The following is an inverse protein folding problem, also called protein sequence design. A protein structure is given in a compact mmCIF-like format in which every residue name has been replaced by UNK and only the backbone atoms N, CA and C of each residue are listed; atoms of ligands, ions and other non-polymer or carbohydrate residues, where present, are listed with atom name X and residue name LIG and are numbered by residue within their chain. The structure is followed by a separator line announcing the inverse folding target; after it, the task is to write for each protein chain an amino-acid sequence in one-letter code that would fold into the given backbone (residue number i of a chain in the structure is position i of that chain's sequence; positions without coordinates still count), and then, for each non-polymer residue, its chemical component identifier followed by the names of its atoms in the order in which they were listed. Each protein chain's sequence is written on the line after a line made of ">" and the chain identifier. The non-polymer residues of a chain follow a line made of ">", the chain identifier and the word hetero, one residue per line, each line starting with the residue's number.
data_IF_187300697425
#
_entry.id   IF_187300697425
#
_cell.length_a   1.000
_cell.length_b   1.000
_cell.length_c   1.000
_cell.angle_alpha   90.00
_cell.angle_beta   90.00
_cell.angle_gamma   90.00
#
_symmetry.space_group_name_H-M   'P 1'
#
loop_
_entity.id
_entity.type
_entity.pdbx_description
1 polymer ?
#
# COMPACT_ATOMS: atom_id res chain seq x y z
N UNK A 1 2.01 17.24 5.26
CA UNK A 1 1.98 18.20 3.57
C UNK A 1 0.69 18.33 3.43
N UNK A 2 0.78 19.36 2.30
CA UNK A 2 -0.39 18.93 1.43
C UNK A 2 -0.32 18.91 0.16
N UNK A 3 -1.54 18.07 -0.78
CA UNK A 3 -1.53 17.86 -1.79
C UNK A 3 -2.43 18.08 -2.57
N UNK A 4 -2.47 18.34 -4.46
CA UNK A 4 -3.05 18.63 -4.86
C UNK A 4 -3.34 18.13 -6.16
N UNK A 5 -4.54 17.81 -6.90
CA UNK A 5 -4.69 17.27 -8.06
C UNK A 5 -5.57 17.92 -8.83
N UNK A 6 -5.34 18.41 -9.99
CA UNK A 6 -6.08 19.64 -10.62
C UNK A 6 -6.13 19.50 -12.20
N UNK A 7 -7.03 19.75 -12.83
CA UNK A 7 -7.51 19.28 -14.20
C UNK A 7 -8.17 19.85 -15.14
N UNK A 8 -8.03 20.46 -15.95
CA UNK A 8 -9.07 21.36 -16.74
C UNK A 8 -9.52 20.63 -17.21
N UNK A 9 -11.49 20.64 -17.83
CA UNK A 9 -12.28 20.15 -18.49
C UNK A 9 -12.79 21.57 -19.35
N UNK A 10 -12.39 20.80 -20.70
CA UNK A 10 -13.32 22.31 -21.84
C UNK A 10 -14.74 21.50 -21.98
N UNK A 11 -15.08 22.94 -21.98
CA UNK A 11 -16.56 22.80 -22.19
C UNK A 11 -17.30 23.08 -23.46
N UNK A 12 -16.41 22.92 -24.31
CA UNK A 12 -16.68 22.91 -25.48
C UNK A 12 -16.81 20.79 -25.97
N UNK A 13 -15.66 20.07 -25.04
CA UNK A 13 -15.20 18.85 -25.82
C UNK A 13 -16.56 17.98 -24.07
N UNK A 14 -16.78 18.71 -23.35
CA UNK A 14 -18.15 18.14 -22.59
C UNK A 14 -19.26 18.03 -23.21
N UNK A 15 -19.74 19.09 -23.76
CA UNK A 15 -21.07 18.75 -24.98
C UNK A 15 -20.82 17.78 -26.27
N UNK A 16 -18.96 17.46 -26.66
CA UNK A 16 -19.29 16.28 -27.58
C UNK A 16 -18.87 15.26 -27.22
N UNK A 17 -19.33 14.72 -25.79
CA UNK A 17 -18.73 13.24 -25.47
C UNK A 17 -19.84 13.06 -24.41
N UNK A 18 -20.76 11.63 -24.59
CA UNK A 18 -21.86 11.12 -23.74
C UNK A 18 -20.71 10.92 -22.50
N UNK A 19 -20.31 11.00 -21.90
CA UNK A 19 -20.00 10.87 -20.65
C UNK A 19 -19.82 11.94 -19.77
N UNK A 20 -19.96 11.78 -18.82
CA UNK A 20 -19.91 12.86 -17.41
C UNK A 20 -18.28 12.55 -16.91
N UNK A 21 -17.44 13.74 -18.30
CA UNK A 21 -16.43 13.78 -18.00
C UNK A 21 -15.88 14.41 -16.52
N UNK A 22 -16.40 15.65 -15.73
CA UNK A 22 -16.04 16.19 -14.41
C UNK A 22 -16.27 15.05 -13.28
N UNK A 23 -17.34 13.97 -13.42
CA UNK A 23 -17.28 12.77 -12.54
C UNK A 23 -16.14 11.80 -13.17
N UNK A 24 -15.67 11.64 -13.91
CA UNK A 24 -14.25 11.37 -14.24
C UNK A 24 -12.84 11.57 -14.12
N UNK A 25 -13.15 12.75 -14.15
CA UNK A 25 -11.50 13.57 -13.61
C UNK A 25 -11.76 13.32 -12.08
N UNK A 26 -13.13 13.74 -11.29
CA UNK A 26 -12.92 13.90 -10.30
C UNK A 26 -12.49 12.63 -9.68
N UNK A 27 -13.12 11.38 -9.86
CA UNK A 27 -12.65 10.03 -9.56
C UNK A 27 -11.61 9.86 -9.62
N UNK A 28 -10.54 10.33 -11.20
CA UNK A 28 -9.31 9.62 -10.92
C UNK A 28 -8.72 10.47 -10.08
N UNK A 29 -8.23 12.02 -9.90
CA UNK A 29 -8.03 12.82 -8.97
C UNK A 29 -8.06 12.40 -7.42
N UNK A 30 -9.38 11.67 -7.14
CA UNK A 30 -9.29 11.48 -5.41
C UNK A 30 -9.11 10.11 -5.57
N UNK A 31 -8.89 8.99 -6.62
CA UNK A 31 -7.70 8.01 -6.99
C UNK A 31 -6.31 8.11 -6.25
N UNK A 32 -6.15 9.03 -7.17
CA UNK A 32 -4.39 9.62 -6.99
C UNK A 32 -3.81 10.22 -5.92
N UNK A 33 -4.76 11.06 -5.28
CA UNK A 33 -4.75 11.21 -3.50
C UNK A 33 -4.25 9.88 -2.84
N UNK A 34 -5.75 9.33 -3.11
CA UNK A 34 -5.42 7.73 -2.27
C UNK A 34 -4.58 7.24 -2.91
N UNK A 35 -3.72 6.92 -3.78
CA UNK A 35 -2.22 6.16 -4.16
C UNK A 35 -1.72 7.29 -3.36
N UNK A 36 -1.38 8.05 -3.18
CA UNK A 36 -0.38 9.28 -2.30
C UNK A 36 -0.20 9.07 -1.25
N UNK A 37 -1.27 9.02 -0.07
CA UNK A 37 -2.13 8.47 1.28
C UNK A 37 -0.86 7.41 1.36
N UNK A 38 -1.17 6.38 0.18
CA UNK A 38 -0.61 4.77 0.27
C UNK A 38 0.94 4.89 0.45
N UNK A 39 1.89 6.00 -0.69
CA UNK A 39 2.93 5.69 -1.01
C UNK A 39 3.34 7.03 0.42
N UNK A 40 2.47 7.65 1.08
CA UNK A 40 3.36 8.46 2.29
C UNK A 40 3.65 7.45 3.47
N UNK A 41 2.75 6.46 3.47
CA UNK A 41 2.91 5.08 4.59
C UNK A 41 4.16 4.42 4.07
N UNK A 42 4.25 4.26 3.29
CA UNK A 42 5.50 3.28 2.70
C UNK A 42 6.90 3.91 3.05
N UNK A 43 6.56 5.16 2.62
CA UNK A 43 7.92 6.05 2.37
C UNK A 43 8.06 6.30 4.08
N UNK A 44 7.35 6.68 4.76
CA UNK A 44 7.32 6.68 6.05
C UNK A 44 8.35 5.41 6.86
N UNK A 45 7.38 4.51 6.96
CA UNK A 45 7.67 3.01 6.90
C UNK A 45 9.23 2.86 6.72
N UNK A 46 10.07 3.07 5.27
CA UNK A 46 10.66 3.06 4.82
C UNK A 46 12.06 3.94 5.50
N UNK A 47 11.66 4.84 5.70
CA UNK A 47 13.06 6.14 6.05
C UNK A 47 12.84 5.59 8.01
N UNK A 48 12.21 4.86 8.23
CA UNK A 48 11.99 4.93 9.98
C UNK A 48 12.39 3.15 10.32
N UNK A 49 12.25 2.52 9.14
CA UNK A 49 12.61 1.39 9.68
C UNK A 49 14.23 1.36 10.06
N UNK A 50 14.44 0.67 11.30
CA UNK A 50 15.69 0.04 12.17
C UNK A 50 16.81 -0.86 10.89
N UNK A 51 18.37 0.00 10.73
CA UNK A 51 19.45 -0.96 10.12
C UNK A 51 19.62 -2.33 10.59
N UNK A 52 19.12 -2.41 12.02
CA UNK A 52 19.16 -4.03 12.58
C UNK A 52 18.03 -4.70 12.19
N UNK A 53 16.80 -4.26 11.43
CA UNK A 53 15.59 -5.19 11.79
C UNK A 53 15.52 -5.50 9.94
N UNK A 54 16.45 -4.86 8.99
CA UNK A 54 16.42 -5.30 7.16
C UNK A 54 17.09 -6.32 7.25
N UNK A 55 16.05 -7.41 6.59
CA UNK A 55 16.75 -8.63 6.21
C UNK A 55 17.15 -8.41 4.84
N UNK A 56 18.27 -8.94 4.16
CA UNK A 56 18.36 -9.47 3.04
C UNK A 56 18.54 -10.52 2.60
N UNK A 57 17.60 -10.83 1.38
CA UNK A 57 17.42 -11.86 1.03
C UNK A 57 17.87 -12.04 0.12
N UNK A 58 18.44 -13.49 -0.47
CA UNK A 58 19.62 -13.82 -1.98
C UNK A 58 19.10 -13.82 -3.16
N UNK A 59 17.84 -14.01 -3.19
CA UNK A 59 16.86 -14.37 -4.13
C UNK A 59 15.51 -13.99 -3.84
N UNK A 60 14.49 -14.85 -4.68
CA UNK A 60 12.99 -14.98 -4.26
C UNK A 60 12.57 -15.35 -2.90
N UNK A 61 11.39 -14.03 -2.00
CA UNK A 61 11.02 -14.59 -1.13
C UNK A 61 10.92 -15.59 -0.74
N UNK A 62 11.80 -16.29 0.22
CA UNK A 62 11.71 -17.92 0.91
C UNK A 62 11.11 -17.44 2.37
N UNK A 63 10.41 -19.12 2.70
CA UNK A 63 9.62 -19.27 3.77
C UNK A 63 10.47 -19.29 5.09
N UNK A 64 12.35 -19.01 5.34
CA UNK A 64 12.87 -18.64 5.62
C UNK A 64 12.87 -17.19 6.47
N UNK A 65 12.37 -16.20 5.12
CA UNK A 65 12.85 -14.86 5.34
C UNK A 65 10.97 -14.71 6.13
N UNK A 66 10.42 -15.10 5.94
CA UNK A 66 8.91 -14.81 6.79
C UNK A 66 8.99 -15.61 7.83
N UNK A 67 9.67 -16.90 8.16
CA UNK A 67 10.16 -17.45 10.04
C UNK A 67 11.10 -16.13 10.62
N UNK A 68 11.77 -15.54 10.03
CA UNK A 68 12.42 -14.50 10.32
C UNK A 68 12.03 -13.53 10.54
N UNK A 69 11.28 -13.08 9.43
CA UNK A 69 10.63 -11.88 10.44
C UNK A 69 9.49 -12.36 11.32
N UNK A 70 8.96 -13.47 11.87
CA UNK A 70 7.88 -13.84 12.64
C UNK A 70 8.93 -13.78 13.86
N UNK A 71 10.10 -14.66 14.19
CA UNK A 71 10.95 -14.41 15.62
C UNK A 71 11.55 -12.84 15.50
N UNK A 72 11.44 -12.44 14.69
CA UNK A 72 12.09 -10.69 15.44
C UNK A 72 11.09 -10.03 15.62
N UNK A 73 9.87 -10.20 15.25
CA UNK A 73 8.35 -9.37 16.12
C UNK A 73 8.08 -10.49 17.13
N UNK A 74 8.14 -11.75 17.51
CA UNK A 74 8.14 -12.07 18.54
C UNK A 74 9.17 -11.50 19.97
N UNK A 75 10.87 -11.45 19.33
CA UNK A 75 11.84 -11.15 20.18
C UNK A 75 11.33 -9.42 20.89
N UNK A 76 10.95 -8.95 19.99
CA UNK A 76 10.01 -7.36 20.08
C UNK A 76 8.91 -7.31 21.23
N UNK A 77 8.42 -8.37 21.39
CA UNK A 77 7.02 -8.46 22.03
C UNK A 77 6.68 -7.77 21.42
N UNK A 78 6.20 -7.50 20.28
CA UNK A 78 4.98 -6.72 19.41
C UNK A 78 3.66 -7.74 19.15
N UNK A 79 2.52 -6.97 19.88
CA UNK A 79 1.71 -7.86 19.85
C UNK A 79 0.64 -8.93 18.67
N UNK A 80 0.27 -9.99 19.26
CA UNK A 80 0.04 -10.94 18.14
C UNK A 80 -1.56 -10.88 18.04
N UNK A 81 -2.01 -10.04 17.74
CA UNK A 81 -4.05 -9.23 17.60
C UNK A 81 -4.34 -9.35 16.25
N UNK A 82 -3.57 -10.08 15.53
CA UNK A 82 -4.34 -10.31 14.45
C UNK A 82 -4.28 -8.89 13.23
N UNK A 83 -3.55 -8.07 13.70
CA UNK A 83 -2.89 -6.64 13.25
C UNK A 83 -1.50 -6.44 12.33
N UNK A 84 -1.11 -7.41 12.53
CA UNK A 84 0.69 -7.40 11.60
C UNK A 84 0.22 -7.56 10.29
N UNK A 85 1.17 -7.22 9.44
CA UNK A 85 0.79 -7.13 7.76
C UNK A 85 2.12 -7.09 7.45
N UNK A 86 1.94 -7.49 5.59
CA UNK A 86 2.90 -7.35 5.18
C UNK A 86 2.74 -7.14 3.60
N UNK A 87 3.28 -5.94 3.41
CA UNK A 87 2.66 -4.88 1.90
C UNK A 87 3.66 -5.29 1.28
N UNK A 88 4.06 -5.86 0.16
CA UNK A 88 4.56 -6.85 -0.74
C UNK A 88 4.20 -6.02 -2.16
N UNK A 89 5.42 -5.80 -2.79
CA UNK A 89 5.82 -5.67 -4.20
C UNK A 89 4.96 -6.83 -4.94
N UNK A 90 4.09 -6.34 -5.92
CA UNK A 90 3.45 -7.83 -6.77
C UNK A 90 4.22 -9.04 -7.19
N UNK A 91 5.47 -8.27 -7.53
CA UNK A 91 6.48 -9.88 -7.73
C UNK A 91 6.73 -10.47 -6.60
N UNK A 92 7.28 -9.83 -5.29
CA UNK A 92 7.24 -10.48 -4.28
C UNK A 92 5.87 -11.33 -3.58
N UNK A 93 5.21 -11.25 -3.84
CA UNK A 93 3.96 -11.92 -3.52
C UNK A 93 3.53 -13.04 -5.04
N UNK A 94 3.92 -12.67 -6.06
CA UNK A 94 4.05 -13.46 -6.53
C UNK A 94 5.10 -14.81 -6.53
N UNK A 95 6.41 -14.53 -5.92
CA UNK A 95 7.37 -15.54 -5.10
C UNK A 95 6.70 -16.61 -4.24
N UNK A 96 5.86 -16.24 -2.88
CA UNK A 96 4.80 -17.08 -2.13
C UNK A 96 3.88 -18.06 -2.73
N UNK A 97 3.76 -17.96 -3.83
CA UNK A 97 3.39 -19.26 -4.55
C UNK A 97 4.07 -20.70 -5.08
N UNK A 98 5.44 -19.91 -4.93
CA UNK A 98 6.86 -20.60 -5.12
C UNK A 98 6.44 -21.27 -3.92
N UNK A 99 5.96 -20.98 -2.37
CA UNK A 99 6.23 -21.76 -0.85
C UNK A 99 4.74 -22.56 -1.30
N UNK A 100 5.53 -23.78 -0.88
CA UNK A 100 4.74 -25.25 -1.21
C UNK A 100 3.58 -25.26 0.08
N UNK A 101 3.57 -24.23 1.21
CA UNK A 101 3.02 -24.56 2.56
C UNK A 101 1.64 -23.06 2.37
N UNK A 102 1.92 -22.47 1.44
CA UNK A 102 1.53 -20.86 0.94
C UNK A 102 0.53 -21.59 0.16
N UNK A 103 0.79 -22.29 -0.71
CA UNK A 103 0.16 -22.01 -2.23
C UNK A 103 -0.74 -23.94 -1.85
N UNK A 104 -0.31 -24.77 -0.96
CA UNK A 104 -1.12 -26.33 -1.28
C UNK A 104 -2.02 -26.46 -0.67
N UNK A 105 -3.36 -26.89 -0.48
CA UNK A 105 -4.42 -27.38 -0.24
C UNK A 105 -4.34 -27.91 1.25
N UNK A 106 -2.97 -29.03 1.32
CA UNK A 106 -2.72 -29.64 2.49
C UNK A 106 -2.61 -28.79 3.93
N UNK A 107 -1.88 -27.77 3.19
CA UNK A 107 -1.63 -26.61 4.61
C UNK A 107 -2.81 -25.51 4.37
N UNK A 108 -3.32 -25.26 3.54
CA UNK A 108 -4.41 -23.91 3.76
C UNK A 108 -5.74 -23.98 4.23
N UNK A 109 -6.08 -25.32 3.77
CA UNK A 109 -7.73 -26.14 3.12
C UNK A 109 -7.75 -25.31 1.87
N UNK A 110 -8.87 -26.12 1.97
CA UNK A 110 -9.66 -25.57 0.17
C UNK A 110 -10.21 -24.17 0.14
N UNK A 111 -10.68 -23.85 1.07
CA UNK A 111 -11.48 -22.61 0.87
C UNK A 111 -10.72 -21.13 1.09
N UNK A 112 -9.49 -21.85 1.12
CA UNK A 112 -8.10 -20.56 1.06
C UNK A 112 -7.23 -20.26 0.24
N UNK A 113 -7.35 -20.86 -1.05
CA UNK A 113 -6.71 -21.31 -2.19
C UNK A 113 -6.12 -20.31 -2.89
N UNK A 114 -4.74 -19.48 -2.28
CA UNK A 114 -4.39 -18.15 -2.88
C UNK A 114 -4.32 -18.40 -4.57
N UNK A 115 -4.37 -19.36 -4.81
CA UNK A 115 -4.79 -19.58 -6.70
C UNK A 115 -6.31 -19.66 -7.23
N UNK A 116 -7.15 -19.70 -6.15
CA UNK A 116 -8.82 -19.49 -6.93
C UNK A 116 -8.61 -18.38 -6.27
N UNK A 117 -8.14 -17.16 -5.59
CA UNK A 117 -9.01 -16.39 -4.85
C UNK A 117 -8.16 -15.07 -5.67
N UNK A 118 -6.95 -14.88 -6.29
CA UNK A 118 -6.09 -14.22 -7.10
C UNK A 118 -5.45 -12.97 -5.92
N UNK A 119 -4.96 -11.85 -6.49
CA UNK A 119 -4.32 -11.25 -5.45
C UNK A 119 -5.01 -10.66 -4.14
N UNK A 120 -5.72 -11.05 -3.16
CA UNK A 120 -6.47 -10.72 -2.20
C UNK A 120 -5.86 -11.36 -1.24
N UNK A 121 -6.04 -10.42 -0.54
CA UNK A 121 -5.15 -10.70 1.55
C UNK A 121 -4.90 -11.51 1.66
N UNK A 122 -3.88 -12.17 1.84
CA UNK A 122 -3.94 -13.46 2.63
C UNK A 122 -3.21 -13.59 4.11
N UNK A 123 -3.66 -14.97 4.75
CA UNK A 123 -3.26 -14.62 5.97
C UNK A 123 -2.32 -15.61 6.38
N UNK A 124 -1.09 -15.60 6.94
CA UNK A 124 0.14 -16.62 6.82
C UNK A 124 1.15 -16.21 8.12
N UNK A 125 0.90 -16.95 9.25
CA UNK A 125 2.20 -17.08 10.32
C UNK A 125 2.05 -15.91 11.62
N UNK A 126 0.21 -15.81 10.69
CA UNK A 126 -0.46 -14.27 11.83
C UNK A 126 -0.03 -13.56 11.12
N UNK A 127 0.42 -13.04 10.21
CA UNK A 127 0.26 -11.91 9.15
C UNK A 127 -0.57 -11.60 8.18
N UNK A 128 -1.05 -10.75 7.65
CA UNK A 128 -2.29 -10.66 7.12
C UNK A 128 -1.45 -10.02 5.25
N UNK A 129 -1.30 -10.53 4.49
CA UNK A 129 -0.26 -10.67 3.13
C UNK A 129 -0.97 -9.80 2.25
N UNK A 130 -0.42 -8.63 1.53
CA UNK A 130 -1.06 -7.72 0.49
C UNK A 130 -0.30 -7.15 -0.37
N UNK A 131 -0.82 -7.15 -1.43
CA UNK A 131 -0.18 -6.37 -3.18
C UNK A 131 -0.39 -5.41 -3.12
N UNK A 132 0.82 -4.37 -3.21
CA UNK A 132 0.75 -2.91 -3.70
C UNK A 132 2.10 -2.44 -4.11
N UNK A 133 1.49 -1.64 -5.43
CA UNK A 133 2.22 -0.72 -5.85
C UNK A 133 3.20 0.12 -5.53
N UNK A 134 2.90 0.49 -4.40
CA UNK A 134 3.23 1.70 -3.36
C UNK A 134 4.79 1.31 -2.86
N UNK A 135 4.62 -0.04 -2.54
CA UNK A 135 6.13 -0.47 -2.60
C UNK A 135 7.51 -0.57 -3.24
N UNK A 136 8.53 -0.36 -3.05
CA UNK A 136 9.22 -0.54 -4.43
C UNK A 136 9.79 -1.77 -4.81
N UNK A 137 10.00 -2.23 -6.36
CA UNK A 137 10.35 -3.71 -6.68
C UNK A 137 11.71 -4.09 -5.55
N UNK A 138 12.13 -5.27 -5.56
CA UNK A 138 12.89 -6.14 -3.93
C UNK A 138 12.35 -5.88 -2.85
N UNK A 139 11.40 -5.06 -2.66
CA UNK A 139 11.26 -4.30 -0.91
C UNK A 139 9.48 -5.32 -0.63
N UNK A 140 9.81 -5.29 1.11
CA UNK A 140 8.65 -5.68 1.55
C UNK A 140 8.59 -5.64 2.44
N UNK A 141 7.41 -4.66 3.29
CA UNK A 141 7.30 -3.63 4.46
C UNK A 141 6.37 -4.84 5.64
N UNK A 142 7.34 -5.22 6.72
CA UNK A 142 6.28 -6.05 7.91
C UNK A 142 6.28 -5.10 8.67
N UNK A 143 4.84 -4.40 9.54
CA UNK A 143 4.47 -4.05 9.96
C UNK A 143 3.29 -4.09 11.07
N UNK A 144 3.34 -3.70 12.35
CA UNK A 144 2.26 -3.88 13.16
C UNK A 144 1.55 -2.53 13.03
N UNK A 145 0.21 -1.83 12.93
CA UNK A 145 -0.59 -0.82 13.14
C UNK A 145 0.06 0.23 14.02
N UNK A 146 -0.11 -0.04 15.36
CA UNK A 146 0.98 0.38 16.40
C UNK A 146 1.84 1.62 16.06
N UNK A 147 2.39 0.95 15.38
CA UNK A 147 4.21 1.08 14.81
C UNK A 147 4.01 2.48 13.65
N UNK A 148 2.85 2.25 12.97
CA UNK A 148 2.91 3.62 12.08
C UNK A 148 1.71 4.67 12.49
N UNK A 149 2.07 5.87 12.21
CA UNK A 149 0.52 7.11 12.18
C UNK A 149 0.74 7.34 11.75
N UNK A 150 -1.00 7.70 11.12
CA UNK A 150 -1.58 8.45 9.89
C UNK A 150 -1.89 9.92 10.68
N UNK A 151 -1.49 11.21 10.33
CA UNK A 151 -1.85 12.39 10.74
C UNK A 151 -2.66 12.82 9.41
N UNK A 152 -4.37 13.01 9.58
CA UNK A 152 -5.31 13.59 8.57
C UNK A 152 -5.37 14.90 9.47
N UNK A 153 -5.14 16.00 8.73
CA UNK A 153 -5.18 17.47 9.26
C UNK A 153 -7.04 18.03 8.12
N UNK A 154 -7.11 17.56 7.04
CA UNK A 154 -7.88 17.50 5.87
C UNK A 154 -7.95 16.14 5.10
N UNK A 155 -9.50 15.87 4.69
CA UNK A 155 -9.62 14.61 4.10
C UNK A 155 -9.57 14.67 2.36
N UNK A 156 -9.57 14.08 1.56
CA UNK A 156 -9.63 14.37 0.36
C UNK A 156 -11.05 15.14 0.17
N UNK A 157 -10.77 16.34 -0.42
CA UNK A 157 -12.18 17.15 -0.84
C UNK A 157 -11.73 17.62 -2.16
N UNK A 158 -12.83 17.46 -2.88
CA UNK A 158 -12.86 17.40 -4.74
C UNK A 158 -13.84 19.21 -5.17
N UNK A 159 -13.73 20.29 -5.67
CA UNK A 159 -14.21 20.74 -5.83
C UNK A 159 -14.36 21.66 -7.39
N UNK A 160 -15.06 21.82 -8.30
CA UNK A 160 -15.37 21.79 -9.31
C UNK A 160 -15.68 23.09 -9.80
N UNK A 161 -15.07 24.40 -10.24
CA UNK A 161 -14.99 25.54 -10.49
C UNK A 161 -15.24 26.06 -12.04
N UNK A 162 -15.82 26.97 -12.34
CA UNK A 162 -15.74 27.15 -13.50
C UNK A 162 -14.33 28.84 -13.86
N UNK A 163 -13.88 28.26 -15.00
CA UNK A 163 -12.70 29.67 -14.72
C UNK A 163 -12.99 30.42 -16.49
N UNK A 164 -13.16 31.04 -15.94
CA UNK A 164 -13.95 32.34 -17.22
C UNK A 164 -12.87 32.16 -18.49
N UNK A 165 -11.66 32.92 -17.81
CA UNK A 165 -10.43 33.06 -18.46
C UNK A 165 -10.03 32.02 -19.60
N UNK A 166 -10.42 30.67 -19.42
CA UNK A 166 -9.87 29.52 -19.94
C UNK A 166 -11.14 28.87 -20.84
N UNK A 167 -12.77 29.27 -20.73
CA UNK A 167 -13.76 28.79 -21.05
C UNK A 167 -13.55 27.27 -20.35
N UNK A 168 -13.38 26.84 -19.30
CA UNK A 168 -13.13 25.33 -19.31
C UNK A 168 -13.51 25.19 -17.30
N UNK A 169 -14.00 24.01 -16.94
CA UNK A 169 -14.28 24.00 -15.83
C UNK A 169 -12.64 23.26 -14.98
N UNK A 170 -12.46 23.64 -13.31
CA UNK A 170 -11.01 23.06 -13.05
C UNK A 170 -11.87 22.09 -11.73
N UNK A 171 -11.83 21.18 -11.96
CA UNK A 171 -11.63 20.05 -11.11
C UNK A 171 -10.06 20.36 -10.41
N UNK A 172 -10.76 20.26 -8.98
CA UNK A 172 -9.31 20.25 -7.97
C UNK A 172 -9.97 19.43 -6.46
N UNK A 173 -9.03 17.97 -6.60
CA UNK A 173 -8.85 17.53 -5.40
C UNK A 173 -7.45 17.86 -4.19
N UNK A 174 -8.29 17.66 -3.36
CA UNK A 174 -7.14 18.30 -2.15
C UNK A 174 -7.06 17.93 -1.07
N UNK A 175 -5.63 17.59 -0.34
CA UNK A 175 -5.84 16.78 0.98
C UNK A 175 -4.52 17.19 1.67
N UNK A 176 -4.74 17.28 2.93
CA UNK A 176 -3.55 17.35 3.96
C UNK A 176 -3.42 16.36 5.22
N UNK A 177 -2.31 15.76 4.87
CA UNK A 177 -1.80 14.48 5.46
C UNK A 177 -0.27 14.37 5.84
N UNK A 178 0.15 13.41 7.05
CA UNK A 178 1.40 13.31 6.92
C UNK A 178 1.53 11.65 7.62
N UNK A 179 2.81 11.00 7.65
CA UNK A 179 2.88 9.84 8.17
C UNK A 179 3.99 9.90 8.85
N UNK A 180 4.12 8.94 10.04
CA UNK A 180 5.35 9.06 11.05
C UNK A 180 5.44 7.74 11.73
N UNK A 181 6.36 7.68 11.88
CA UNK A 181 6.54 6.25 12.54
C UNK A 181 6.62 6.60 14.19
N UNK A 182 6.07 5.50 15.14
CA UNK A 182 5.40 5.83 16.41
C UNK A 182 6.79 5.13 16.95
N UNK A 183 6.84 3.57 16.04
CA UNK A 183 8.01 2.79 16.89
C UNK A 183 8.29 2.26 16.02
N UNK A 184 9.60 2.05 15.83
CA UNK A 184 10.75 1.64 14.89
C UNK A 184 10.89 -0.03 14.73
N UNK A 185 10.11 -0.18 16.16
CA UNK A 185 10.53 -2.06 16.68
C UNK A 185 9.77 -2.74 15.81
N UNK A 186 8.40 -2.23 15.19
CA UNK A 186 7.03 -2.73 14.95
C UNK A 186 7.03 -2.52 13.55
N UNK A 187 8.19 -2.62 12.50
CA UNK A 187 8.42 -1.77 11.39
C UNK A 187 10.00 -2.94 11.10
N UNK A 188 9.79 -3.86 10.55
CA UNK A 188 11.09 -4.56 9.34
C UNK A 188 10.72 -4.56 7.77
N UNK A 189 12.43 -4.42 7.36
CA UNK A 189 11.97 -4.35 5.40
C UNK A 189 12.29 -5.40 5.68
N UNK A 190 11.92 -6.17 4.71
CA UNK A 190 12.40 -7.33 3.90
C UNK A 190 12.91 -7.34 2.70
N UNK A 191 14.33 -6.84 1.91
CA UNK A 191 14.83 -6.81 0.89
C UNK A 191 15.09 -8.41 0.11
N UNK A 192 14.54 -8.45 -1.20
CA UNK A 192 14.40 -9.39 -2.24
C UNK A 192 15.76 -8.50 -3.36
N UNK A 193 16.78 -9.55 -3.47
CA UNK A 193 18.26 -9.17 -4.54
C UNK A 193 17.09 -9.27 -6.36
N UNK A 194 15.52 -9.26 -5.91
CA UNK A 194 15.77 -10.25 -7.17
C UNK A 194 15.08 -8.53 -8.54
#
# INVERSE_FOLDING_TARGET
>A
ADFYAAEYIDKLDELKININERQAVAQSAAAALGRKTDSLLITAMDAGANSTQIHNTSSAVEKADLLSVFETFGTANIPEDGQRYIAMHPKGFADLFLITEFASSDFVGDQNLPYAGGMTMKEFLGFKIFSTSAVAAGKSMCYHTTAVGLGINSDVQTEVNYVAEKVSHLATSMMSMGAVVIDDNGIYELLDNN
#
